data_IF_171390278692
#
_entry.id   IF_171390278692
#
_cell.length_a   1.000
_cell.length_b   1.000
_cell.length_c   1.000
_cell.angle_alpha   90.00
_cell.angle_beta   90.00
_cell.angle_gamma   90.00
#
_symmetry.space_group_name_H-M   'P 1'
#
loop_
_entity.id
_entity.type
_entity.pdbx_description
1 polymer ?
#
# COMPACT_ATOMS: atom_id res chain seq x y z
N UNK A 1 58.73 -73.10 50.85
CA UNK A 1 58.04 -71.58 51.40
C UNK A 1 58.78 -70.95 51.07
N UNK A 2 58.43 -70.09 50.01
CA UNK A 2 59.07 -68.79 49.62
C UNK A 2 58.24 -67.76 50.38
N UNK A 3 58.91 -67.31 51.27
CA UNK A 3 58.61 -66.11 51.63
C UNK A 3 57.77 -64.74 51.42
N UNK A 4 56.82 -64.76 51.35
CA UNK A 4 56.18 -63.30 50.52
C UNK A 4 56.22 -62.26 52.58
N UNK A 5 57.61 -61.46 51.95
CA UNK A 5 57.87 -60.82 52.92
C UNK A 5 57.37 -59.32 52.21
N UNK A 6 56.30 -58.38 52.45
CA UNK A 6 56.55 -57.16 51.44
C UNK A 6 57.61 -56.23 51.84
N UNK A 7 58.13 -56.73 50.76
CA UNK A 7 59.47 -55.49 50.56
C UNK A 7 59.27 -54.03 50.42
N UNK A 8 59.85 -53.62 50.98
CA UNK A 8 59.79 -51.83 50.90
C UNK A 8 59.61 -50.98 49.53
N UNK A 9 60.23 -52.13 48.62
CA UNK A 9 59.70 -52.30 46.93
C UNK A 9 58.13 -52.07 46.89
N UNK A 10 57.18 -52.77 47.22
CA UNK A 10 56.32 -52.23 46.63
C UNK A 10 55.90 -51.00 47.19
N UNK A 11 55.75 -50.95 48.74
CA UNK A 11 55.65 -49.42 48.62
C UNK A 11 55.65 -48.63 48.11
N UNK A 12 57.64 -48.33 47.23
CA UNK A 12 57.86 -47.75 46.27
C UNK A 12 57.37 -47.66 45.24
N UNK A 13 56.97 -49.26 44.78
CA UNK A 13 56.17 -49.37 43.27
C UNK A 13 54.89 -48.69 43.48
N UNK A 14 54.16 -48.78 44.39
CA UNK A 14 53.11 -48.37 44.57
C UNK A 14 52.93 -46.57 44.64
N UNK A 15 53.85 -45.64 45.12
CA UNK A 15 53.91 -44.15 45.26
C UNK A 15 54.20 -44.49 43.95
N UNK A 16 55.29 -44.92 43.02
CA UNK A 16 55.09 -44.83 41.33
C UNK A 16 54.37 -44.88 40.65
N UNK A 17 53.66 -45.92 41.06
CA UNK A 17 52.28 -46.01 40.24
C UNK A 17 51.04 -44.92 40.55
N UNK A 18 51.53 -44.68 41.83
CA UNK A 18 50.28 -43.13 42.32
C UNK A 18 50.57 -42.15 41.67
N UNK A 19 52.45 -41.49 41.80
CA UNK A 19 53.18 -40.49 40.88
C UNK A 19 52.65 -40.70 39.28
N UNK A 20 52.63 -41.97 38.28
CA UNK A 20 52.37 -42.19 37.01
C UNK A 20 50.78 -41.71 36.84
N UNK A 21 49.89 -41.92 37.82
CA UNK A 21 48.70 -41.55 37.84
C UNK A 21 48.56 -40.00 37.81
N UNK A 22 48.80 -39.32 38.76
CA UNK A 22 48.49 -37.53 39.32
C UNK A 22 49.00 -37.40 37.48
N UNK A 23 50.45 -37.74 37.28
CA UNK A 23 51.03 -37.21 36.17
C UNK A 23 50.34 -37.74 34.84
N UNK A 24 49.84 -38.40 34.32
CA UNK A 24 48.72 -39.22 33.46
C UNK A 24 47.66 -38.31 33.56
N UNK A 25 46.61 -38.21 34.69
CA UNK A 25 45.78 -37.09 34.95
C UNK A 25 45.68 -36.00 34.32
N UNK A 26 47.08 -34.76 34.92
CA UNK A 26 47.42 -33.89 34.10
C UNK A 26 47.49 -33.78 32.85
N UNK A 27 48.33 -34.52 32.53
CA UNK A 27 49.09 -34.62 31.68
C UNK A 27 48.27 -35.02 29.77
N UNK A 28 47.51 -36.04 30.05
CA UNK A 28 46.52 -36.49 29.39
C UNK A 28 45.53 -36.25 29.66
N UNK A 29 44.40 -36.84 30.58
CA UNK A 29 43.11 -37.06 31.25
C UNK A 29 42.51 -35.58 30.80
N UNK A 30 43.15 -34.52 31.57
CA UNK A 30 42.41 -33.18 31.32
C UNK A 30 42.55 -33.11 30.27
N UNK A 31 43.74 -32.84 29.09
CA UNK A 31 44.51 -31.86 28.26
C UNK A 31 42.77 -32.49 27.31
N UNK A 32 43.17 -34.09 27.34
CA UNK A 32 42.19 -34.72 26.03
C UNK A 32 40.68 -34.53 26.46
N UNK A 33 40.07 -34.17 27.29
CA UNK A 33 38.50 -34.24 27.78
C UNK A 33 38.42 -33.02 27.10
N UNK A 34 39.54 -31.84 27.60
CA UNK A 34 39.13 -30.44 27.53
C UNK A 34 38.89 -30.12 25.91
N UNK A 35 39.53 -31.20 24.72
CA UNK A 35 39.62 -31.12 23.38
C UNK A 35 38.78 -31.43 23.05
N UNK A 36 37.77 -32.74 23.39
CA UNK A 36 36.63 -33.12 23.21
C UNK A 36 35.46 -32.32 23.44
N UNK A 37 35.46 -31.77 24.77
CA UNK A 37 34.18 -30.92 25.15
C UNK A 37 34.54 -29.08 24.04
N UNK A 38 35.68 -28.70 24.10
CA UNK A 38 35.63 -27.68 23.37
C UNK A 38 35.20 -28.14 21.61
N UNK A 39 35.80 -29.17 20.84
CA UNK A 39 34.65 -29.33 20.18
C UNK A 39 33.26 -29.71 20.08
N UNK A 40 32.70 -30.30 20.79
CA UNK A 40 31.67 -30.57 20.88
C UNK A 40 30.50 -29.13 21.21
N UNK A 41 31.39 -28.42 22.35
CA UNK A 41 30.97 -26.71 22.09
C UNK A 41 30.79 -26.05 20.75
N UNK A 42 31.90 -26.05 20.61
CA UNK A 42 31.78 -25.39 19.06
C UNK A 42 30.95 -26.18 17.93
N UNK A 43 30.91 -27.28 17.91
CA UNK A 43 29.71 -27.92 16.72
C UNK A 43 28.10 -27.41 17.76
N UNK A 44 28.10 -27.50 19.31
CA UNK A 44 27.03 -27.10 19.11
C UNK A 44 26.22 -25.80 18.90
N UNK A 45 27.38 -24.35 19.02
CA UNK A 45 27.62 -23.21 18.95
C UNK A 45 27.28 -22.86 17.24
N UNK A 46 27.77 -23.76 16.35
CA UNK A 46 27.78 -23.04 15.27
C UNK A 46 26.37 -23.97 14.69
N UNK A 47 25.86 -24.86 15.08
CA UNK A 47 24.63 -25.41 14.99
C UNK A 47 23.16 -24.66 15.76
N UNK A 48 23.52 -23.53 16.84
CA UNK A 48 22.76 -22.82 17.26
C UNK A 48 22.66 -21.49 16.28
N UNK A 49 24.03 -21.26 15.93
CA UNK A 49 23.75 -19.98 15.42
C UNK A 49 23.45 -20.14 13.65
N UNK A 50 23.06 -21.45 13.43
CA UNK A 50 22.77 -21.83 11.98
C UNK A 50 21.10 -21.68 12.24
N UNK A 51 20.71 -22.30 13.15
CA UNK A 51 18.91 -22.10 13.83
C UNK A 51 19.02 -20.01 14.25
N UNK A 52 19.56 -20.11 14.85
CA UNK A 52 19.06 -18.92 14.90
C UNK A 52 19.03 -17.17 13.66
N UNK A 53 19.98 -18.07 12.94
CA UNK A 53 20.19 -17.50 11.25
C UNK A 53 19.31 -17.82 10.78
N UNK A 54 18.26 -19.14 10.24
CA UNK A 54 17.45 -18.99 9.42
C UNK A 54 16.33 -18.57 10.16
N UNK A 55 15.76 -18.83 11.41
CA UNK A 55 14.91 -17.84 12.13
C UNK A 55 15.04 -16.65 12.11
N UNK A 56 15.90 -16.19 11.54
CA UNK A 56 15.85 -14.58 11.52
C UNK A 56 15.55 -14.27 10.41
N UNK A 57 15.99 -15.24 9.07
CA UNK A 57 16.15 -15.24 7.67
C UNK A 57 14.29 -15.39 7.50
N UNK A 58 13.84 -16.60 8.00
CA UNK A 58 12.62 -16.51 7.85
C UNK A 58 11.52 -15.31 8.49
N UNK A 59 11.73 -15.02 9.87
CA UNK A 59 11.21 -13.69 10.28
C UNK A 59 11.25 -12.96 9.10
N UNK A 60 12.63 -12.12 8.74
CA UNK A 60 12.61 -10.77 7.93
C UNK A 60 11.94 -11.62 6.63
N UNK A 61 11.47 -12.12 6.00
CA UNK A 61 11.04 -12.97 4.90
C UNK A 61 9.52 -12.23 4.98
N UNK A 62 9.35 -13.11 5.97
CA UNK A 62 8.03 -12.90 6.52
C UNK A 62 7.22 -11.42 6.46
N UNK A 63 8.06 -10.51 7.55
CA UNK A 63 8.12 -9.49 7.63
C UNK A 63 7.67 -8.63 6.46
N UNK A 64 8.71 -8.81 5.17
CA UNK A 64 8.84 -8.60 4.21
C UNK A 64 7.68 -8.73 3.16
N UNK A 65 7.46 -9.74 3.34
CA UNK A 65 6.11 -10.11 2.54
C UNK A 65 4.61 -9.82 3.22
N UNK A 66 4.43 -9.31 4.48
CA UNK A 66 3.61 -8.67 4.95
C UNK A 66 3.52 -7.25 4.80
N UNK A 67 4.98 -6.62 4.76
CA UNK A 67 4.98 -5.23 4.50
C UNK A 67 4.35 -4.44 3.03
N UNK A 68 4.82 -6.05 1.78
CA UNK A 68 4.55 -5.83 0.79
C UNK A 68 2.96 -5.82 -0.09
N UNK A 69 2.64 -7.07 1.31
CA UNK A 69 1.35 -7.12 1.34
C UNK A 69 -0.11 -6.01 1.34
N UNK A 70 0.52 -5.23 2.94
CA UNK A 70 0.07 -4.24 2.99
C UNK A 70 0.32 -3.09 2.16
N UNK A 71 1.21 -2.48 1.65
CA UNK A 71 1.57 -1.89 0.43
C UNK A 71 0.74 -2.09 -0.50
N UNK A 72 0.56 -3.18 -1.39
CA UNK A 72 -0.79 -3.79 -2.14
C UNK A 72 -1.98 -3.42 -1.69
N UNK A 73 -2.34 -3.39 -0.36
CA UNK A 73 -3.66 -3.52 -0.18
C UNK A 73 -4.01 -1.94 -0.11
N UNK A 74 -3.08 -1.12 0.86
CA UNK A 74 -3.12 0.32 0.71
C UNK A 74 -3.07 1.09 -0.27
N UNK A 75 -2.57 0.68 -1.48
CA UNK A 75 -2.15 1.54 -3.23
C UNK A 75 -3.95 0.76 -3.90
N UNK A 76 -4.15 -0.44 -3.42
CA UNK A 76 -5.65 -1.18 -4.05
C UNK A 76 -6.52 0.00 -3.36
N UNK A 77 -6.60 0.22 -2.23
CA UNK A 77 -8.09 1.16 -1.52
C UNK A 77 -7.95 2.31 -1.71
N UNK A 78 -6.34 3.29 -1.95
CA UNK A 78 -6.23 4.64 -2.61
C UNK A 78 -6.67 4.07 -4.19
N UNK A 79 -6.53 3.67 -4.94
CA UNK A 79 -6.66 3.29 -6.06
C UNK A 79 -8.19 3.44 -6.25
N UNK A 80 -9.06 2.65 -5.28
CA UNK A 80 -10.74 2.92 -5.38
C UNK A 80 -11.30 3.89 -4.71
N UNK A 81 -10.23 4.65 -3.88
CA UNK A 81 -10.67 6.06 -3.31
C UNK A 81 -10.72 7.18 -4.27
N UNK A 82 -9.65 7.32 -5.44
CA UNK A 82 -9.44 7.96 -6.52
C UNK A 82 -10.28 8.11 -7.26
N UNK A 83 -10.33 6.75 -7.74
CA UNK A 83 -11.64 6.43 -8.83
C UNK A 83 -13.14 7.14 -8.18
N UNK A 84 -13.31 6.50 -7.06
CA UNK A 84 -14.82 6.87 -6.50
C UNK A 84 -14.89 8.85 -6.11
N UNK A 85 -13.76 9.04 -5.74
CA UNK A 85 -13.70 10.73 -6.11
C UNK A 85 -13.78 10.93 -7.16
N UNK A 86 -13.37 10.51 -8.26
CA UNK A 86 -13.51 10.94 -9.52
C UNK A 86 -14.78 10.86 -9.99
N UNK A 87 -15.27 9.54 -9.71
CA UNK A 87 -16.85 9.63 -10.17
C UNK A 87 -18.02 10.43 -9.40
N UNK A 88 -17.74 10.70 -8.25
CA UNK A 88 -18.69 11.58 -7.76
C UNK A 88 -18.54 13.46 -8.16
N UNK A 89 -17.53 13.49 -8.66
CA UNK A 89 -17.03 14.99 -8.97
C UNK A 89 -17.54 14.99 -10.65
N UNK A 90 -17.44 13.96 -11.47
CA UNK A 90 -17.94 13.88 -12.50
C UNK A 90 -19.31 13.85 -12.52
N UNK A 91 -19.92 13.14 -11.45
CA UNK A 91 -21.27 13.18 -11.43
C UNK A 91 -22.19 14.81 -10.85
N UNK A 92 -21.07 15.53 -10.31
CA UNK A 92 -21.36 16.69 -9.29
C UNK A 92 -21.35 17.50 -10.53
N UNK A 93 -20.16 17.75 -11.39
CA UNK A 93 -20.20 18.28 -12.64
C UNK A 93 -21.66 18.11 -14.02
N UNK A 94 -21.52 16.66 -14.11
CA UNK A 94 -22.82 16.53 -14.99
C UNK A 94 -24.30 17.01 -14.31
N UNK A 95 -24.43 17.00 -13.44
CA UNK A 95 -25.66 17.20 -12.55
C UNK A 95 -25.76 18.91 -12.56
N UNK A 96 -24.78 19.49 -12.13
CA UNK A 96 -24.87 20.94 -12.51
C UNK A 96 -25.02 21.71 -13.61
N UNK A 97 -24.22 20.95 -14.54
CA UNK A 97 -24.99 21.24 -16.02
C UNK A 97 -25.89 21.09 -16.40
N UNK A 98 -26.73 19.92 -15.77
CA UNK A 98 -28.21 19.88 -16.07
C UNK A 98 -29.33 20.48 -15.37
N UNK A 99 -28.57 20.82 -14.23
CA UNK A 99 -29.62 22.00 -13.96
C UNK A 99 -29.81 23.63 -14.33
N UNK A 100 -28.50 23.64 -14.90
CA UNK A 100 -28.21 25.24 -15.84
C UNK A 100 -29.13 24.41 -17.03
N UNK A 101 -29.46 23.70 -18.05
CA UNK A 101 -30.05 23.37 -18.93
C UNK A 101 -31.39 24.32 -18.79
N UNK A 102 -32.42 24.15 -17.50
CA UNK A 102 -33.82 24.56 -17.59
C UNK A 102 -33.83 25.98 -17.46
N UNK A 103 -32.83 26.65 -16.46
CA UNK A 103 -32.68 27.70 -16.69
C UNK A 103 -31.93 28.67 -18.26
N UNK A 104 -31.59 28.01 -19.14
CA UNK A 104 -31.32 28.52 -19.92
C UNK A 104 -32.64 28.38 -21.28
N UNK A 105 -33.20 27.38 -20.90
CA UNK A 105 -34.23 27.48 -21.92
C UNK A 105 -35.53 28.25 -21.52
N UNK A 106 -35.54 28.63 -20.26
CA UNK A 106 -36.80 29.74 -19.81
C UNK A 106 -36.23 30.74 -20.21
N UNK A 107 -34.73 31.12 -20.54
CA UNK A 107 -34.12 32.37 -20.77
C UNK A 107 -34.61 32.46 -22.67
N UNK A 108 -34.36 31.56 -22.92
CA UNK A 108 -33.94 31.34 -24.53
C UNK A 108 -35.96 31.73 -24.48
N UNK A 109 -37.09 31.04 -23.78
CA UNK A 109 -38.58 31.00 -23.89
C UNK A 109 -38.80 32.52 -23.64
N UNK A 110 -38.40 33.07 -22.42
CA UNK A 110 -38.07 34.76 -22.45
C UNK A 110 -38.08 35.33 -23.70
N UNK A 111 -36.68 35.37 -23.78
CA UNK A 111 -36.24 36.47 -25.10
C UNK A 111 -37.01 35.92 -26.87
N UNK A 112 -37.21 34.71 -26.74
CA UNK A 112 -37.88 34.53 -27.96
C UNK A 112 -39.89 35.08 -27.96
N UNK A 113 -40.25 34.89 -26.75
CA UNK A 113 -41.77 36.01 -26.60
C UNK A 113 -41.43 37.45 -26.58
N UNK A 114 -40.69 38.01 -26.24
CA UNK A 114 -39.95 39.15 -26.40
C UNK A 114 -40.13 39.26 -27.89
N UNK A 115 -38.93 38.87 -28.97
CA UNK A 115 -39.13 39.08 -29.88
C UNK A 115 -40.39 38.78 -30.96
N UNK A 116 -40.88 37.69 -30.34
CA UNK A 116 -42.33 37.62 -31.31
C UNK A 116 -43.49 38.78 -30.77
N UNK A 117 -43.27 39.47 -29.74
CA UNK A 117 -44.24 40.20 -29.24
C UNK A 117 -43.70 41.60 -30.26
N UNK A 118 -42.28 41.88 -30.51
CA UNK A 118 -41.84 42.62 -31.34
C UNK A 118 -41.89 43.14 -32.62
N UNK A 119 -41.91 41.78 -33.17
CA UNK A 119 -42.24 41.43 -34.31
C UNK A 119 -43.69 41.87 -34.86
N UNK A 120 -44.61 41.16 -33.79
CA UNK A 120 -45.96 41.78 -34.07
C UNK A 120 -46.08 43.06 -33.69
N UNK A 121 -45.65 43.98 -33.26
CA UNK A 121 -46.27 45.40 -33.17
C UNK A 121 -45.59 45.67 -34.71
N UNK A 122 -44.25 45.29 -34.96
CA UNK A 122 -43.95 46.53 -36.23
C UNK A 122 -44.66 45.22 -37.09
N UNK A 123 -45.01 44.47 -37.45
CA UNK A 123 -46.24 43.71 -38.63
C UNK A 123 -47.75 44.69 -38.47
N UNK A 124 -47.81 45.34 -36.61
CA UNK A 124 -49.18 46.01 -37.05
C UNK A 124 -49.03 47.31 -37.05
N UNK A 125 -48.10 48.00 -37.03
CA UNK A 125 -47.78 49.30 -37.03
C UNK A 125 -47.51 49.37 -38.98
N UNK A 126 -46.76 47.98 -39.61
CA UNK A 126 -46.71 48.09 -41.13
C UNK A 126 -48.60 47.72 -41.69
N UNK A 127 -49.01 47.30 -41.28
CA UNK A 127 -49.86 46.55 -42.14
C UNK A 127 -51.55 47.94 -41.55
N UNK A 128 -51.25 48.67 -40.46
CA UNK A 128 -51.95 50.38 -40.83
C UNK A 128 -51.27 51.00 -41.92
N UNK A 129 -49.71 50.90 -41.99
CA UNK A 129 -49.27 52.08 -43.34
C UNK A 129 -50.30 51.75 -44.26
N UNK A 130 -50.04 49.93 -44.72
CA UNK A 130 -50.23 49.54 -45.60
C UNK A 130 -51.65 49.83 -46.21
N UNK A 131 -52.22 49.34 -44.68
CA UNK A 131 -54.24 49.88 -45.59
C UNK A 131 -54.59 50.81 -45.77
N UNK A 132 -53.13 52.19 -45.07
CA UNK A 132 -53.48 53.57 -45.22
C UNK A 132 -52.85 53.43 -47.11
N UNK A 133 -52.14 52.95 -47.48
CA UNK A 133 -51.79 52.96 -48.94
C UNK A 133 -52.63 52.80 -49.60
N UNK A 134 -52.99 51.10 -49.22
CA UNK A 134 -54.17 50.80 -49.93
C UNK A 134 -55.25 51.39 -50.04
N UNK A 135 -56.04 52.03 -49.24
CA UNK A 135 -57.28 53.21 -49.34
C UNK A 135 -56.99 54.24 -50.31
N UNK A 136 -55.61 55.00 -49.83
CA UNK A 136 -54.95 56.12 -51.04
C UNK A 136 -55.66 55.65 -51.94
N UNK A 137 -55.32 54.66 -52.64
CA UNK A 137 -54.41 53.91 -53.97
C UNK A 137 -55.68 53.69 -54.60
N UNK A 138 -56.66 53.23 -53.54
CA UNK A 138 -58.44 52.87 -54.09
C UNK A 138 -59.12 54.18 -54.40
N UNK A 139 -58.98 55.23 -53.46
CA UNK A 139 -59.96 56.39 -53.36
C UNK A 139 -59.19 56.89 -54.19
N UNK A 140 -58.32 57.39 -54.34
CA UNK A 140 -57.78 57.96 -55.69
C UNK A 140 -57.38 59.57 -55.18
N UNK A 141 -57.16 59.90 -54.26
CA UNK A 141 -56.86 60.99 -53.55
C UNK A 141 -56.21 60.70 -51.85
N UNK A 142 -54.88 61.28 -51.46
CA UNK A 142 -54.98 61.68 -50.40
C UNK A 142 -55.82 61.68 -49.16
N UNK A 143 -55.78 60.77 -47.95
CA UNK A 143 -56.71 60.66 -46.94
C UNK A 143 -55.55 61.39 -45.84
N UNK A 144 -55.41 62.75 -45.16
CA UNK A 144 -54.99 63.02 -43.83
C UNK A 144 -55.31 62.97 -42.69
#
# INVERSE_FOLDING_TARGET
>A
MVTVIPDYTLLVQMATFIALIFILNFLLYKPLLSIIERRKKQLDELGNEIKLFNESVNKKAAEYEEKLSRAKTSASDLKKQIIGEGAAEAKRIVDAVRSEIPLMTQEFQKKMDAEMQAARQILEGQSRRLSLEIAEKVLGRRVQ
#
